data_IF_576829886757
#
_entry.id   IF_576829886757
#
_cell.length_a   1.000
_cell.length_b   1.000
_cell.length_c   1.000
_cell.angle_alpha   90.00
_cell.angle_beta   90.00
_cell.angle_gamma   90.00
#
_symmetry.space_group_name_H-M   'P 1'
#
loop_
_entity.id
_entity.type
_entity.pdbx_description
1 polymer ?
#
# COMPACT_ATOMS: atom_id res chain seq x y z
N UNK A 1 8.43 5.75 6.34
CA UNK A 1 8.19 4.73 5.59
C UNK A 1 8.38 4.94 4.18
N UNK A 2 8.74 5.66 3.42
CA UNK A 2 9.79 5.23 2.42
C UNK A 2 11.20 4.73 2.32
N UNK A 3 11.35 4.87 3.73
CA UNK A 3 13.02 4.40 3.95
C UNK A 3 12.86 3.33 4.00
N UNK A 4 12.17 2.20 4.12
CA UNK A 4 11.65 0.66 4.38
C UNK A 4 11.64 0.18 2.72
N UNK A 5 11.72 0.68 1.60
CA UNK A 5 11.88 0.30 0.65
C UNK A 5 13.21 0.69 0.05
N UNK A 6 13.88 -0.90 -0.68
CA UNK A 6 15.06 -0.58 -1.36
C UNK A 6 14.70 -0.12 -2.76
N UNK A 7 14.97 0.80 -3.11
CA UNK A 7 15.18 1.54 -4.24
C UNK A 7 16.22 1.37 -5.50
N UNK A 8 15.97 0.27 -5.97
CA UNK A 8 17.47 0.19 -7.44
C UNK A 8 17.21 0.96 -9.15
N UNK A 9 15.63 1.24 -9.48
CA UNK A 9 15.08 1.76 -9.99
C UNK A 9 13.96 2.88 -10.11
N UNK A 10 13.86 3.95 -11.35
CA UNK A 10 12.65 4.57 -10.75
C UNK A 10 11.35 3.95 -11.03
N UNK A 11 11.49 2.77 -11.47
CA UNK A 11 10.14 1.68 -11.08
C UNK A 11 9.64 1.44 -9.58
N UNK A 12 10.97 1.14 -8.98
CA UNK A 12 10.80 0.98 -7.48
C UNK A 12 10.26 2.45 -6.67
N UNK A 13 10.87 3.61 -6.83
CA UNK A 13 10.64 4.68 -6.62
C UNK A 13 9.48 5.17 -6.72
N UNK A 14 8.82 5.07 -7.65
CA UNK A 14 7.51 5.10 -8.32
C UNK A 14 6.23 4.22 -7.52
N UNK A 15 7.03 2.99 -7.31
CA UNK A 15 5.64 2.36 -6.81
C UNK A 15 6.09 2.45 -5.28
N UNK A 16 6.95 2.92 -4.51
CA UNK A 16 7.55 2.71 -3.38
C UNK A 16 6.40 4.53 -2.56
N UNK A 17 6.73 5.16 -3.69
CA UNK A 17 5.38 6.51 -3.81
C UNK A 17 4.01 6.36 -3.70
N UNK A 18 3.92 5.27 -4.67
CA UNK A 18 2.16 5.18 -4.07
C UNK A 18 2.09 4.26 -3.39
N UNK A 19 2.40 3.21 -2.90
CA UNK A 19 2.63 2.54 -1.22
C UNK A 19 2.71 3.56 -0.34
N UNK A 20 3.22 4.09 -0.37
CA UNK A 20 3.04 5.40 0.87
C UNK A 20 2.00 6.20 0.82
N UNK A 21 1.97 6.64 -0.22
CA UNK A 21 0.33 7.57 -0.48
C UNK A 21 -1.10 6.92 0.22
N UNK A 22 -1.13 5.84 -0.39
CA UNK A 22 -1.89 4.67 0.04
C UNK A 22 -2.14 4.41 1.52
N UNK A 23 -0.95 4.94 2.27
CA UNK A 23 -0.96 4.29 3.61
C UNK A 23 -1.23 5.49 4.57
N UNK A 24 -0.74 6.36 3.61
CA UNK A 24 -1.28 7.89 4.42
C UNK A 24 -2.66 8.10 4.51
N UNK A 25 -3.33 7.56 3.00
CA UNK A 25 -4.92 7.71 2.59
C UNK A 25 -5.28 6.88 3.65
N UNK A 26 -5.06 5.56 4.08
CA UNK A 26 -5.61 4.70 4.83
C UNK A 26 -5.91 5.39 6.24
N UNK A 27 -4.69 6.32 6.99
CA UNK A 27 -4.87 6.32 8.26
C UNK A 27 -5.66 8.07 8.04
N UNK A 28 -5.60 8.66 7.02
CA UNK A 28 -6.47 9.47 7.23
C UNK A 28 -8.13 8.92 7.08
N UNK A 29 -8.30 8.17 6.48
CA UNK A 29 -9.91 7.05 6.47
C UNK A 29 -9.83 6.27 7.82
N UNK A 30 -8.86 6.05 8.33
CA UNK A 30 -8.72 5.54 9.76
C UNK A 30 -9.48 6.61 10.88
N UNK A 31 -8.84 7.63 10.92
CA UNK A 31 -8.48 8.85 11.84
C UNK A 31 -10.61 9.02 11.26
N UNK A 32 -10.80 9.13 10.32
CA UNK A 32 -12.13 10.08 10.11
C UNK A 32 -13.74 8.69 10.22
N UNK A 33 -12.97 7.86 11.46
CA UNK A 33 -13.99 6.85 11.74
C UNK A 33 -14.72 6.15 9.72
N UNK A 34 -14.36 6.32 9.02
CA UNK A 34 -14.37 5.67 7.95
C UNK A 34 -14.75 4.02 7.27
N UNK A 35 -13.69 2.99 8.45
CA UNK A 35 -14.16 1.96 8.34
C UNK A 35 -15.33 1.57 9.50
N UNK A 36 -15.92 2.02 10.19
CA UNK A 36 -17.41 1.83 10.66
C UNK A 36 -18.27 1.53 9.47
N UNK A 37 -18.08 2.12 8.48
CA UNK A 37 -19.17 1.76 7.42
C UNK A 37 -18.79 1.09 6.19
N UNK A 38 -17.40 0.94 6.04
CA UNK A 38 -16.63 0.25 4.90
C UNK A 38 -16.19 -0.21 5.24
N UNK A 39 -15.46 -1.63 4.19
CA UNK A 39 -14.51 -2.11 4.49
C UNK A 39 -13.32 -2.03 3.25
N UNK A 40 -11.92 -2.19 3.97
CA UNK A 40 -10.78 -1.87 2.87
C UNK A 40 -10.77 -3.25 2.36
N UNK A 41 -10.67 -3.84 0.88
CA UNK A 41 -10.63 -5.25 0.52
C UNK A 41 -9.90 -5.31 -0.45
N UNK A 42 -9.05 -6.44 -1.26
CA UNK A 42 -8.73 -7.23 -2.14
C UNK A 42 -7.04 -6.77 -1.99
N UNK A 43 -6.36 -7.16 -3.44
CA UNK A 43 -4.74 -7.09 -3.17
C UNK A 43 -3.98 -6.12 -2.46
N UNK A 44 -4.06 -4.79 -2.58
CA UNK A 44 -3.56 -3.89 -1.77
C UNK A 44 -4.02 -3.78 -0.50
N UNK A 45 -5.16 -4.21 0.12
CA UNK A 45 -5.28 -4.59 1.06
C UNK A 45 -4.14 -5.25 1.80
N UNK A 46 -3.53 -6.45 1.31
CA UNK A 46 -3.20 -7.41 1.93
C UNK A 46 -1.83 -7.19 1.41
N UNK A 47 -1.57 -6.05 0.52
CA UNK A 47 -0.31 -5.80 0.40
C UNK A 47 0.24 -5.40 1.68
N UNK A 48 -0.30 -4.29 1.45
CA UNK A 48 -0.27 -2.76 2.94
C UNK A 48 -0.32 -3.70 4.22
N UNK A 49 -1.37 -4.28 4.88
CA UNK A 49 -1.79 -4.80 6.10
C UNK A 49 -0.38 -6.46 6.26
N UNK A 50 -0.05 -6.97 5.09
CA UNK A 50 0.27 -8.63 5.41
C UNK A 50 1.80 -8.59 4.70
N UNK A 51 2.07 -7.40 4.11
CA UNK A 51 3.27 -7.47 2.87
C UNK A 51 3.44 -8.50 2.12
N UNK A 52 2.33 -8.83 1.45
CA UNK A 52 1.94 -9.89 0.44
C UNK A 52 2.14 -9.35 -0.90
N UNK A 53 3.33 -10.05 -1.79
CA UNK A 53 3.79 -9.55 -3.19
C UNK A 53 2.29 -9.35 -4.28
N UNK A 54 2.20 -8.50 -4.54
CA UNK A 54 1.24 -8.33 -5.72
C UNK A 54 1.61 -9.42 -7.13
N UNK A 55 1.13 -10.33 -6.59
CA UNK A 55 0.99 -11.25 -7.84
C UNK A 55 2.40 -12.04 -7.89
N UNK A 56 2.79 -13.10 -7.46
CA UNK A 56 3.42 -14.12 -8.05
C UNK A 56 3.53 -14.00 -9.55
N UNK A 57 4.19 -14.16 -10.17
CA UNK A 57 4.84 -13.99 -11.90
C UNK A 57 3.81 -14.62 -12.55
N UNK A 58 3.32 -14.06 -13.55
CA UNK A 58 3.24 -14.70 -14.55
C UNK A 58 4.52 -13.56 -15.82
N UNK A 59 5.28 -13.65 -15.98
CA UNK A 59 6.01 -13.64 -17.65
C UNK A 59 4.94 -15.13 -18.72
#
# INVERSE_FOLDING_TARGET
MLSRYEIKTTDDYSNALHEVMQQIALAGLYRSGFFEHAAFNGGTCLRIFHQLQRFSYQK
#
